data_IF_462491987003
#
_entry.id   IF_462491987003
#
_cell.length_a   1.000
_cell.length_b   1.000
_cell.length_c   1.000
_cell.angle_alpha   90.00
_cell.angle_beta   90.00
_cell.angle_gamma   90.00
#
_symmetry.space_group_name_H-M   'P 1'
#
loop_
_entity.id
_entity.type
_entity.pdbx_description
1 polymer ?
#
# COMPACT_ATOMS: atom_id res chain seq x y z
N UNK A 1 -7.06 -3.74 -0.13
CA UNK A 1 -6.76 -5.38 -0.35
C UNK A 1 -7.91 -5.89 -1.46
N UNK A 2 -9.21 -5.28 -0.73
CA UNK A 2 -10.09 -6.70 -1.76
C UNK A 2 -10.31 -6.52 -3.33
N UNK A 3 -9.65 -5.38 -3.70
CA UNK A 3 -9.71 -5.38 -5.47
C UNK A 3 -8.94 -5.81 -6.18
N UNK A 4 -7.61 -6.53 -5.21
CA UNK A 4 -6.10 -6.58 -5.91
C UNK A 4 -6.26 -7.95 -6.42
N UNK A 5 -5.90 -8.52 -7.76
CA UNK A 5 -6.12 -9.74 -8.27
C UNK A 5 -5.44 -10.99 -7.38
N UNK A 6 -4.20 -10.35 -7.55
CA UNK A 6 -3.36 -10.95 -6.83
C UNK A 6 -3.37 -11.97 -5.16
N UNK A 7 -4.37 -11.39 -4.55
CA UNK A 7 -4.92 -12.37 -3.34
C UNK A 7 -6.04 -13.07 -3.91
N UNK A 8 -6.76 -12.42 -5.07
CA UNK A 8 -7.96 -13.34 -5.30
C UNK A 8 -7.82 -14.86 -5.99
N UNK A 9 -6.34 -14.52 -6.64
CA UNK A 9 -6.19 -15.63 -7.52
C UNK A 9 -5.78 -17.24 -6.59
N UNK A 10 -5.40 -16.85 -5.27
CA UNK A 10 -5.14 -17.63 -4.21
C UNK A 10 -6.02 -18.43 -3.82
N UNK A 11 -6.87 -17.69 -3.65
CA UNK A 11 -8.28 -18.41 -2.85
C UNK A 11 -8.86 -19.67 -4.51
N UNK A 12 -8.53 -19.71 -5.22
CA UNK A 12 -9.12 -20.31 -6.48
C UNK A 12 -7.93 -21.91 -6.94
N UNK A 13 -7.07 -21.82 -6.35
CA UNK A 13 -5.82 -23.00 -6.05
C UNK A 13 -6.56 -24.19 -5.41
N UNK A 14 -7.09 -23.76 -4.20
CA UNK A 14 -8.05 -24.49 -2.98
C UNK A 14 -9.05 -25.00 -3.80
N UNK A 15 -8.86 -26.54 -3.44
CA UNK A 15 -10.17 -27.61 -4.08
C UNK A 15 -11.89 -27.16 -3.00
N UNK A 16 -11.56 -26.96 -2.03
CA UNK A 16 -12.37 -26.67 -1.33
C UNK A 16 -13.11 -25.22 -0.44
N UNK A 17 -14.27 -25.20 -1.00
CA UNK A 17 -14.53 -23.65 0.02
C UNK A 17 -14.29 -23.33 1.30
N UNK A 18 -14.67 -24.68 1.93
CA UNK A 18 -14.77 -24.28 3.61
C UNK A 18 -12.96 -24.34 3.76
N UNK A 19 -12.04 -25.17 3.47
CA UNK A 19 -10.73 -25.05 3.64
C UNK A 19 -10.39 -23.14 3.41
N UNK A 20 -10.50 -22.96 2.04
CA UNK A 20 -10.61 -21.60 1.60
C UNK A 20 -10.96 -20.34 2.54
N UNK A 21 -12.49 -20.72 3.26
CA UNK A 21 -12.59 -19.70 4.25
C UNK A 21 -11.72 -20.02 5.61
N UNK A 22 -12.10 -21.36 6.11
CA UNK A 22 -10.56 -21.01 7.06
C UNK A 22 -9.25 -20.34 7.18
N UNK A 23 -8.77 -20.37 5.89
CA UNK A 23 -7.14 -19.91 5.10
C UNK A 23 -7.45 -18.12 5.28
N UNK A 24 -8.72 -18.10 4.74
CA UNK A 24 -9.23 -16.39 5.36
C UNK A 24 -9.18 -15.85 6.61
N UNK A 25 -10.02 -17.16 7.46
CA UNK A 25 -9.79 -16.72 8.91
C UNK A 25 -8.44 -16.97 9.72
N UNK A 26 -7.55 -17.33 9.34
CA UNK A 26 -6.21 -17.73 9.25
C UNK A 26 -5.42 -16.21 9.40
N UNK A 27 -5.34 -15.64 7.79
CA UNK A 27 -5.04 -14.51 7.74
C UNK A 27 -5.53 -13.24 8.02
N UNK A 28 -7.17 -13.19 8.89
CA UNK A 28 -7.96 -12.32 9.29
C UNK A 28 -6.73 -12.32 10.60
N UNK A 29 -6.47 -13.48 11.29
CA UNK A 29 -6.06 -13.09 12.64
C UNK A 29 -4.55 -12.85 12.82
N UNK A 30 -3.91 -13.24 11.60
CA UNK A 30 -2.62 -13.01 11.44
C UNK A 30 -2.72 -11.25 11.10
N UNK A 31 -2.98 -10.29 10.10
CA UNK A 31 -3.47 -8.83 10.05
C UNK A 31 -3.88 -8.42 11.73
N UNK A 32 -4.82 -9.39 11.94
CA UNK A 32 -5.47 -8.31 13.43
C UNK A 32 -3.94 -8.64 13.96
N UNK A 33 -3.46 -9.57 14.81
CA UNK A 33 -1.89 -9.43 15.04
C UNK A 33 -1.39 -8.69 14.85
N UNK A 34 -0.62 -8.44 13.49
CA UNK A 34 0.29 -6.98 13.19
C UNK A 34 -0.41 -5.98 12.76
N UNK A 35 -1.58 -5.69 12.58
CA UNK A 35 -2.31 -4.02 12.89
C UNK A 35 -2.09 -3.64 14.28
N UNK A 36 -2.49 -4.62 15.36
CA UNK A 36 -2.18 -4.29 16.77
C UNK A 36 -0.90 -4.46 17.58
N UNK A 37 0.35 -5.12 16.89
CA UNK A 37 1.66 -5.24 17.30
C UNK A 37 2.18 -4.44 16.63
N UNK A 38 2.06 -3.30 15.66
CA UNK A 38 2.57 -2.47 14.73
C UNK A 38 2.91 -1.21 15.81
N UNK A 39 2.04 -0.55 15.71
CA UNK A 39 1.31 0.63 16.33
C UNK A 39 2.21 0.74 17.36
N UNK A 40 2.21 -0.54 18.48
CA UNK A 40 2.53 -1.18 19.75
C UNK A 40 4.27 -0.62 19.91
N UNK A 41 4.77 -1.40 18.89
CA UNK A 41 5.89 -1.42 19.03
C UNK A 41 6.81 -0.17 18.64
N UNK A 42 5.66 0.78 16.98
CA UNK A 42 6.27 2.24 17.04
C UNK A 42 6.28 3.13 18.24
N UNK A 43 5.21 3.30 18.93
CA UNK A 43 5.11 3.67 20.06
C UNK A 43 6.15 3.82 20.93
N UNK A 44 6.72 2.28 21.00
CA UNK A 44 7.46 2.37 22.50
C UNK A 44 9.01 2.25 21.85
N UNK A 45 9.06 2.24 20.26
CA UNK A 45 10.54 2.68 19.72
C UNK A 45 10.76 3.87 19.71
N UNK A 46 9.39 4.81 19.62
CA UNK A 46 9.66 6.12 19.98
C UNK A 46 9.83 6.91 21.08
N UNK A 47 9.45 6.36 22.21
CA UNK A 47 9.41 6.66 23.51
C UNK A 47 10.85 6.10 24.22
N UNK A 48 11.52 5.18 23.70
CA UNK A 48 12.85 4.78 23.96
C UNK A 48 13.69 5.68 23.52
N UNK A 49 13.51 6.06 22.16
CA UNK A 49 14.58 6.48 21.41
C UNK A 49 14.83 7.82 21.73
N UNK A 50 13.23 8.88 22.30
CA UNK A 50 12.98 10.04 22.88
C UNK A 50 14.14 10.00 24.56
N UNK A 51 14.03 8.86 25.16
CA UNK A 51 14.63 9.01 26.72
C UNK A 51 16.19 8.60 26.44
N UNK A 52 16.84 7.88 25.13
CA UNK A 52 18.05 8.29 25.09
C UNK A 52 18.82 9.09 24.32
N UNK A 53 17.99 10.18 23.65
CA UNK A 53 18.53 11.18 22.56
C UNK A 53 18.38 12.44 23.40
N UNK A 54 17.41 12.57 23.87
CA UNK A 54 17.16 13.73 24.00
C UNK A 54 17.67 14.45 25.41
N UNK A 55 18.28 16.05 25.28
CA UNK A 55 19.46 16.34 25.78
C UNK A 55 20.36 15.53 26.15
N UNK A 56 20.73 14.76 25.70
CA UNK A 56 22.29 14.02 26.04
C UNK A 56 23.35 14.66 25.07
N UNK A 57 24.44 14.73 25.58
CA UNK A 57 25.69 14.95 25.36
C UNK A 57 25.68 13.72 23.64
N UNK A 58 26.13 15.07 22.81
CA UNK A 58 26.31 13.67 21.68
C UNK A 58 27.39 12.94 21.74
N UNK A 59 28.46 13.26 22.31
CA UNK A 59 30.07 12.41 22.59
C UNK A 59 29.35 11.05 23.79
N UNK A 60 28.67 11.31 24.04
CA UNK A 60 28.47 9.76 25.04
C UNK A 60 27.04 8.85 24.36
N UNK A 61 27.16 9.34 22.96
CA UNK A 61 25.87 8.05 21.72
C UNK A 61 26.50 7.17 21.80
N UNK A 62 25.27 5.98 21.91
CA UNK A 62 25.92 4.88 21.85
C UNK A 62 25.74 4.37 20.82
N UNK A 63 26.61 2.81 20.35
CA UNK A 63 27.19 2.80 19.20
C UNK A 63 26.14 2.70 18.44
N UNK A 64 24.92 2.68 18.07
CA UNK A 64 23.94 2.36 17.62
C UNK A 64 23.74 3.52 17.14
N UNK A 65 23.76 4.70 17.58
CA UNK A 65 23.54 6.01 17.08
C UNK A 65 24.14 6.19 16.39
N UNK A 66 25.80 5.99 16.26
CA UNK A 66 27.22 6.49 14.84
C UNK A 66 27.09 5.40 13.82
N UNK A 67 26.17 4.18 14.18
CA UNK A 67 25.96 3.10 12.93
C UNK A 67 24.63 3.79 11.96
N UNK A 68 23.74 3.99 12.50
CA UNK A 68 22.42 5.29 12.26
C UNK A 68 22.90 6.54 11.17
N UNK A 69 23.63 7.03 11.90
CA UNK A 69 24.46 8.28 11.70
C UNK A 69 25.40 7.97 10.52
N UNK A 70 25.93 6.77 10.09
CA UNK A 70 26.71 6.53 9.11
C UNK A 70 26.45 6.07 7.71
N UNK A 71 24.80 5.23 8.31
CA UNK A 71 24.12 5.02 7.11
C UNK A 71 23.43 6.16 6.34
N UNK A 72 23.08 7.39 7.37
CA UNK A 72 22.87 8.38 6.78
C UNK A 72 20.79 8.48 6.73
N UNK A 73 20.97 7.59 7.69
CA UNK A 73 19.34 7.96 7.95
C UNK A 73 19.08 8.48 9.90
N UNK A 74 20.31 8.52 9.98
CA UNK A 74 20.14 9.56 11.11
C UNK A 74 20.94 10.92 10.59
N UNK A 75 20.48 12.28 11.04
CA UNK A 75 21.59 13.15 10.93
C UNK A 75 21.72 14.07 12.69
N UNK A 76 22.73 14.47 12.63
CA UNK A 76 22.69 15.36 13.43
C UNK A 76 23.80 16.89 13.53
N UNK A 77 22.97 17.98 13.38
CA UNK A 77 23.66 19.30 13.66
C UNK A 77 23.06 20.20 14.73
N UNK A 78 24.57 20.13 15.03
CA UNK A 78 24.27 21.39 16.32
C UNK A 78 24.23 22.85 15.64
N UNK A 79 22.94 23.09 16.23
CA UNK A 79 22.69 24.56 15.44
C UNK A 79 23.38 25.57 16.62
N UNK A 80 23.01 25.50 18.13
CA UNK A 80 23.07 25.86 19.22
C UNK A 80 24.85 26.47 19.67
N UNK A 81 25.16 25.30 18.95
CA UNK A 81 26.85 25.16 19.69
C UNK A 81 27.00 24.70 21.28
N UNK A 82 25.74 23.84 21.98
CA UNK A 82 25.92 23.34 22.83
C UNK A 82 26.28 21.75 23.48
N UNK A 83 26.77 20.97 22.09
CA UNK A 83 26.51 19.93 22.15
C UNK A 83 25.82 18.83 22.76
N UNK A 84 24.55 19.24 23.02
CA UNK A 84 23.58 18.34 22.96
C UNK A 84 23.13 17.73 22.06
N UNK A 85 22.12 16.84 22.24
CA UNK A 85 21.31 16.49 20.92
C UNK A 85 19.58 16.79 21.30
N UNK A 86 19.31 18.26 20.86
CA UNK A 86 17.66 18.46 20.89
C UNK A 86 17.25 17.99 19.84
N UNK A 87 15.78 17.28 20.34
CA UNK A 87 14.95 16.38 19.60
C UNK A 87 13.63 16.94 19.36
N UNK A 88 12.92 18.19 19.32
CA UNK A 88 11.74 18.80 19.45
C UNK A 88 10.42 19.12 18.32
N UNK A 89 9.62 19.48 18.53
CA UNK A 89 8.54 19.74 17.54
C UNK A 89 8.50 20.96 17.40
N UNK A 90 8.03 21.77 16.03
CA UNK A 90 8.53 22.85 15.25
C UNK A 90 7.70 24.29 16.04
N UNK A 91 7.44 24.19 17.24
CA UNK A 91 6.83 25.25 17.74
C UNK A 91 7.75 25.23 19.25
N UNK A 92 8.60 24.16 19.46
CA UNK A 92 9.10 24.25 20.74
C UNK A 92 10.46 25.43 20.54
N UNK A 93 9.87 25.97 22.37
CA UNK A 93 10.58 27.25 22.62
C UNK A 93 11.53 27.09 24.39
N UNK A 94 12.53 27.66 24.56
CA UNK A 94 13.82 27.53 25.36
C UNK A 94 12.86 27.78 26.76
N UNK A 95 13.69 28.08 27.58
CA UNK A 95 12.80 28.62 28.98
C UNK A 95 12.65 30.47 28.38
N UNK A 96 13.65 31.11 27.87
CA UNK A 96 13.28 32.24 27.57
C UNK A 96 12.71 32.92 26.56
N UNK A 97 11.97 31.82 25.83
CA UNK A 97 10.83 32.01 24.95
C UNK A 97 11.32 32.03 23.67
N UNK A 98 12.43 31.69 23.25
CA UNK A 98 13.53 31.77 22.18
C UNK A 98 12.66 30.38 21.10
N UNK A 99 12.87 30.13 20.08
CA UNK A 99 12.33 29.18 18.80
C UNK A 99 13.47 27.95 18.94
N UNK A 100 13.59 26.88 19.71
CA UNK A 100 14.59 25.94 19.98
C UNK A 100 14.24 25.08 18.17
N UNK A 101 15.32 24.93 17.69
CA UNK A 101 15.44 24.04 16.10
C UNK A 101 15.72 22.45 16.29
N UNK A 102 15.43 22.14 16.07
CA UNK A 102 15.38 20.40 15.92
C UNK A 102 16.71 19.79 15.10
N UNK A 103 17.20 19.70 15.93
CA UNK A 103 18.70 19.23 15.82
C UNK A 103 19.19 18.12 15.48
N UNK A 104 18.23 17.13 15.52
CA UNK A 104 17.92 15.39 14.92
C UNK A 104 17.21 15.46 14.35
N UNK A 105 17.45 14.91 13.02
CA UNK A 105 16.78 13.99 11.40
C UNK A 105 16.57 12.63 11.94
N UNK A 106 15.85 12.02 11.73
CA UNK A 106 15.23 10.29 11.41
C UNK A 106 14.59 9.89 11.05
N UNK A 107 15.11 9.13 9.82
CA UNK A 107 14.06 8.96 8.98
C UNK A 107 12.85 7.95 9.38
N UNK A 108 11.75 7.73 9.41
CA UNK A 108 10.79 7.32 10.07
C UNK A 108 10.68 6.06 9.55
N UNK A 109 11.18 5.24 8.23
CA UNK A 109 11.37 3.81 8.15
C UNK A 109 12.38 3.19 8.71
N UNK A 110 13.17 4.06 9.63
CA UNK A 110 14.08 3.26 10.38
C UNK A 110 14.06 2.59 11.79
N UNK A 111 13.00 3.12 12.14
CA UNK A 111 12.26 3.32 13.32
C UNK A 111 12.07 1.84 14.18
N UNK A 112 11.40 0.79 13.54
CA UNK A 112 10.84 -0.66 13.94
C UNK A 112 12.32 -1.35 13.47
N UNK A 113 13.49 -1.20 12.52
CA UNK A 113 14.75 -2.07 12.75
C UNK A 113 15.98 -1.43 13.64
N UNK A 114 15.89 -0.29 13.96
CA UNK A 114 16.45 0.25 14.48
C UNK A 114 16.42 -0.43 16.12
N UNK A 115 14.76 -0.22 17.06
CA UNK A 115 14.10 -0.62 17.82
C UNK A 115 14.86 -1.79 18.86
N UNK A 116 15.08 -2.74 18.06
CA UNK A 116 15.92 -3.84 18.78
C UNK A 116 17.50 -3.55 19.75
N UNK A 117 18.03 -2.36 18.90
CA UNK A 117 19.43 -1.53 19.38
C UNK A 117 18.99 -0.58 20.47
N UNK A 118 17.94 -0.09 20.28
CA UNK A 118 18.01 0.87 20.84
C UNK A 118 17.25 0.80 22.48
N UNK A 119 16.60 -0.71 22.45
CA UNK A 119 16.32 -1.42 23.16
C UNK A 119 17.37 -2.36 23.87
N UNK A 120 18.31 -2.10 23.33
CA UNK A 120 19.55 -3.28 23.80
C UNK A 120 19.51 -4.33 23.77
N UNK A 121 19.02 -5.16 22.64
CA UNK A 121 18.41 -6.67 22.72
C UNK A 121 19.86 -7.00 22.60
N UNK A 122 20.03 -8.12 22.60
CA UNK A 122 21.61 -9.22 22.03
C UNK A 122 21.37 -9.51 20.42
N UNK A 123 22.72 -9.09 20.33
CA UNK A 123 22.91 -9.22 18.71
C UNK A 123 21.87 -10.12 17.69
N UNK A 124 21.53 -11.19 18.60
CA UNK A 124 20.91 -12.35 18.24
C UNK A 124 19.57 -12.58 17.69
N UNK A 125 18.44 -10.88 18.23
CA UNK A 125 17.26 -10.94 18.63
C UNK A 125 17.75 -9.57 17.48
N UNK A 126 18.33 -8.77 17.25
CA UNK A 126 18.83 -7.81 16.50
C UNK A 126 19.02 -8.35 14.94
N UNK A 127 19.41 -9.39 14.47
CA UNK A 127 19.70 -10.60 13.55
C UNK A 127 18.64 -10.92 13.15
N UNK A 128 17.57 -11.55 14.01
CA UNK A 128 16.22 -12.53 13.74
C UNK A 128 15.59 -11.33 13.48
N UNK A 129 15.38 -10.27 13.68
CA UNK A 129 14.53 -9.39 13.22
C UNK A 129 14.09 -8.84 11.87
N UNK A 130 16.03 -8.56 12.08
CA UNK A 130 16.55 -7.50 10.66
C UNK A 130 16.14 -8.89 9.34
N UNK A 131 16.68 -9.79 9.37
CA UNK A 131 16.39 -11.23 8.69
C UNK A 131 15.14 -11.44 8.63
N UNK A 132 14.22 -11.17 9.07
CA UNK A 132 12.55 -11.31 9.11
C UNK A 132 12.14 -10.54 8.22
N UNK A 133 12.18 -9.08 8.62
CA UNK A 133 12.34 -7.60 7.51
C UNK A 133 12.74 -7.94 6.14
N UNK A 134 14.16 -8.68 5.58
CA UNK A 134 14.29 -8.69 4.66
C UNK A 134 13.75 -10.12 3.66
N UNK A 135 12.97 -10.73 4.80
CA UNK A 135 12.76 -12.26 4.08
C UNK A 135 11.12 -11.62 3.67
N UNK A 136 10.16 -10.76 4.80
CA UNK A 136 9.30 -10.33 4.29
C UNK A 136 9.37 -9.33 2.95
N UNK A 137 10.07 -8.45 2.77
CA UNK A 137 10.04 -7.67 1.87
C UNK A 137 10.36 -8.32 0.52
N UNK A 138 11.56 -9.50 0.55
CA UNK A 138 11.64 -10.13 -0.53
C UNK A 138 10.55 -11.00 -0.85
N UNK A 139 9.65 -11.96 -0.13
CA UNK A 139 8.46 -12.56 -0.40
C UNK A 139 7.57 -11.86 -1.26
N UNK A 140 7.12 -10.45 -0.59
CA UNK A 140 6.42 -9.65 -1.42
C UNK A 140 7.53 -8.99 -3.01
N UNK A 141 8.28 -8.70 -2.91
CA UNK A 141 8.79 -8.61 -4.04
C UNK A 141 8.29 -9.10 -5.28
N UNK A 142 9.11 -10.81 -4.61
CA UNK A 142 9.40 -11.86 -5.93
C UNK A 142 7.66 -12.24 -6.21
N UNK A 143 6.52 -11.76 -5.35
CA UNK A 143 5.40 -12.39 -5.54
C UNK A 143 5.07 -11.09 -6.69
N UNK A 144 5.11 -9.59 -6.46
CA UNK A 144 4.52 -8.83 -7.10
C UNK A 144 5.28 -8.63 -8.64
N UNK A 145 6.57 -8.92 -8.46
CA UNK A 145 7.30 -9.16 -9.80
C UNK A 145 6.54 -10.09 -10.87
N UNK A 146 6.33 -10.91 -10.08
CA UNK A 146 5.67 -12.59 -10.76
C UNK A 146 3.99 -11.76 -11.64
N UNK A 147 3.02 -10.98 -10.77
CA UNK A 147 2.02 -11.32 -10.95
C UNK A 147 2.57 -9.50 -12.20
N UNK A 148 3.12 -8.75 -11.80
CA UNK A 148 3.48 -8.38 -13.12
C UNK A 148 3.73 -8.35 -14.34
N UNK A 149 4.53 -9.22 -14.50
CA UNK A 149 5.20 -9.83 -14.89
C UNK A 149 4.34 -10.84 -15.92
N UNK A 150 3.73 -11.77 -15.68
CA UNK A 150 2.15 -12.34 -16.05
C UNK A 150 1.48 -11.39 -16.50
N UNK A 151 1.07 -10.02 -16.09
CA UNK A 151 0.27 -8.74 -16.47
C UNK A 151 0.66 -8.23 -17.64
N UNK A 152 1.80 -8.44 -18.31
CA UNK A 152 2.48 -7.87 -19.09
C UNK A 152 2.61 -9.16 -20.06
N UNK A 153 3.23 -9.92 -19.78
CA UNK A 153 3.57 -11.01 -21.03
C UNK A 153 1.81 -11.80 -21.55
N UNK A 154 1.34 -11.97 -20.13
CA UNK A 154 -0.16 -13.10 -20.55
C UNK A 154 -1.34 -11.96 -21.00
N UNK A 155 -1.53 -11.03 -20.23
CA UNK A 155 -2.75 -10.13 -20.36
C UNK A 155 -3.00 -9.04 -21.42
N UNK A 156 -1.41 -8.50 -21.21
CA UNK A 156 -1.71 -7.34 -22.30
C UNK A 156 -1.06 -7.95 -23.63
N UNK A 157 0.25 -8.57 -23.45
CA UNK A 157 0.99 -9.17 -25.17
C UNK A 157 -0.26 -10.02 -25.33
N UNK A 158 0.02 -11.01 -24.85
CA UNK A 158 -0.78 -12.33 -25.05
C UNK A 158 -2.52 -12.46 -25.67
N UNK A 159 -2.83 -11.77 -25.18
CA UNK A 159 -4.46 -12.04 -24.52
C UNK A 159 -4.65 -10.67 -25.66
N UNK A 160 -4.33 -9.63 -25.67
CA UNK A 160 -4.89 -8.44 -26.24
C UNK A 160 -4.34 -8.00 -27.40
N UNK A 161 -2.46 -7.86 -27.32
CA UNK A 161 -1.78 -7.25 -29.15
C UNK A 161 -1.12 -7.88 -29.84
N UNK A 162 -0.58 -9.16 -29.00
CA UNK A 162 0.03 -10.07 -30.10
C UNK A 162 -0.54 -11.39 -29.79
N UNK A 163 -1.79 -12.41 -29.88
CA UNK A 163 -2.16 -13.48 -29.81
C UNK A 163 -1.29 -14.41 -30.22
N UNK A 164 -0.41 -14.12 -31.90
CA UNK A 164 0.24 -15.39 -31.72
C UNK A 164 1.47 -15.32 -31.72
N UNK A 165 1.67 -15.03 -30.09
CA UNK A 165 3.20 -14.89 -29.80
C UNK A 165 3.35 -16.72 -28.91
N UNK A 166 4.77 -16.85 -29.83
CA UNK A 166 5.29 -18.26 -29.27
C UNK A 166 5.36 -18.08 -27.53
N UNK A 167 5.32 -19.41 -27.30
CA UNK A 167 5.51 -19.78 -25.73
C UNK A 167 7.25 -19.18 -25.33
N UNK A 168 8.10 -19.26 -26.61
CA UNK A 168 9.22 -18.26 -25.93
C UNK A 168 9.67 -17.27 -25.74
N UNK A 169 8.65 -16.61 -26.93
CA UNK A 169 8.51 -15.18 -26.92
C UNK A 169 7.59 -14.42 -25.66
N UNK A 170 6.68 -15.04 -25.20
CA UNK A 170 5.72 -14.80 -23.98
C UNK A 170 6.93 -14.76 -22.58
N UNK A 171 7.46 -15.94 -22.70
CA UNK A 171 8.38 -16.12 -21.57
C UNK A 171 9.45 -15.29 -21.58
N UNK A 172 10.04 -14.76 -23.02
CA UNK A 172 11.49 -13.67 -22.95
C UNK A 172 10.47 -12.33 -22.16
N UNK A 173 9.16 -11.96 -22.76
CA UNK A 173 8.95 -10.41 -23.08
C UNK A 173 8.49 -11.06 -20.69
N UNK A 174 8.37 -11.35 -20.77
CA UNK A 174 7.58 -11.76 -19.20
C UNK A 174 9.29 -11.54 -18.31
N UNK A 175 10.24 -12.38 -18.94
CA UNK A 175 11.69 -11.78 -18.10
C UNK A 175 12.56 -10.59 -17.88
N UNK A 176 11.90 -10.02 -19.47
CA UNK A 176 12.29 -8.34 -19.99
C UNK A 176 11.54 -7.62 -18.56
N UNK A 177 10.40 -7.86 -18.46
CA UNK A 177 9.20 -6.69 -18.12
C UNK A 177 9.73 -7.28 -16.24
N UNK A 178 10.28 -8.17 -16.12
CA UNK A 178 10.74 -8.48 -14.28
C UNK A 178 11.92 -7.46 -14.64
N UNK A 179 12.76 -8.00 -15.26
CA UNK A 179 14.12 -7.39 -15.22
C UNK A 179 13.78 -5.83 -14.94
N UNK A 180 13.44 -5.14 -16.46
CA UNK A 180 12.77 -3.73 -16.28
C UNK A 180 12.11 -3.21 -14.98
N UNK A 181 11.15 -4.09 -14.37
CA UNK A 181 10.60 -3.76 -13.01
C UNK A 181 11.92 -3.47 -12.00
N UNK A 182 12.48 -4.05 -11.93
CA UNK A 182 13.08 -4.29 -10.90
C UNK A 182 14.37 -3.09 -10.79
N UNK A 183 14.76 -2.91 -12.11
CA UNK A 183 15.83 -1.82 -12.61
C UNK A 183 14.65 -0.38 -12.32
N UNK A 184 13.45 -0.25 -12.74
CA UNK A 184 12.46 1.08 -11.79
C UNK A 184 12.44 0.89 -10.55
N UNK A 185 12.31 -0.31 -9.64
CA UNK A 185 12.17 -0.25 -8.08
C UNK A 185 13.60 -0.03 -7.70
N UNK A 186 14.74 -0.05 -8.18
CA UNK A 186 16.08 -0.21 -7.84
C UNK A 186 16.53 1.69 -7.59
N UNK A 187 15.86 2.08 -8.85
CA UNK A 187 16.20 3.31 -9.28
C UNK A 187 15.26 4.17 -8.28
N UNK A 188 14.17 3.56 -7.88
CA UNK A 188 12.85 4.78 -6.97
C UNK A 188 13.61 4.26 -5.65
N UNK A 189 14.21 3.08 -5.45
CA UNK A 189 14.52 2.81 -4.04
C UNK A 189 15.87 3.60 -3.43
N UNK A 190 16.62 4.17 -3.98
CA UNK A 190 17.64 4.98 -4.25
C UNK A 190 16.84 6.42 -4.25
N UNK A 191 16.22 7.18 -4.80
CA UNK A 191 15.44 8.18 -5.12
C UNK A 191 14.07 8.21 -4.73
N UNK A 192 13.87 7.84 -3.34
CA UNK A 192 11.83 7.82 -3.10
C UNK A 192 11.63 8.89 -3.22
N UNK A 193 10.23 8.91 -4.11
CA UNK A 193 9.71 10.23 -3.76
C UNK A 193 8.97 10.39 -2.83
N UNK A 194 9.11 9.73 -1.47
CA UNK A 194 8.53 9.79 -0.35
C UNK A 194 8.78 8.40 0.79
N UNK A 195 8.48 8.54 1.80
CA UNK A 195 8.64 7.15 2.73
C UNK A 195 7.92 5.98 2.19
N UNK A 196 8.11 4.90 2.59
CA UNK A 196 7.47 4.15 1.99
C UNK A 196 5.98 3.83 2.09
N UNK A 197 5.72 3.92 3.34
CA UNK A 197 3.81 4.08 3.61
C UNK A 197 3.14 4.79 2.84
N UNK A 198 4.16 6.19 2.60
CA UNK A 198 3.28 6.88 1.56
C UNK A 198 2.85 6.44 0.15
N UNK A 199 3.90 6.13 -0.61
CA UNK A 199 4.09 5.64 -1.84
C UNK A 199 3.32 4.31 -1.66
N UNK A 200 2.87 3.85 -0.88
CA UNK A 200 2.26 2.32 -0.47
C UNK A 200 1.29 2.94 -0.86
N UNK A 201 0.36 3.79 0.41
CA UNK A 201 -0.49 4.73 0.14
C UNK A 201 -1.49 5.02 -1.03
N UNK A 202 -0.60 5.58 -1.85
CA UNK A 202 -0.70 6.03 -3.70
C UNK A 202 -1.48 4.94 -3.90
N UNK A 203 -0.17 3.98 -4.12
CA UNK A 203 -0.74 3.03 -5.16
C UNK A 203 -1.87 1.99 -4.67
N UNK A 204 -2.40 1.69 -3.39
CA UNK A 204 -3.25 1.43 -2.66
C UNK A 204 -5.12 2.05 -2.91
N UNK A 205 -4.32 3.46 -2.93
CA UNK A 205 -5.78 4.81 -2.81
C UNK A 205 -6.00 4.55 -4.81
N UNK A 206 -5.44 4.18 -5.46
CA UNK A 206 -5.20 4.12 -7.24
C UNK A 206 -6.00 3.13 -7.05
N UNK A 207 -5.67 1.77 -6.88
CA UNK A 207 -6.15 0.43 -6.67
C UNK A 207 -7.81 0.60 -6.41
N UNK A 208 -7.94 1.33 -4.98
CA UNK A 208 -8.99 1.36 -4.25
C UNK A 208 -10.05 2.16 -5.43
N UNK A 209 -9.56 3.32 -6.24
CA UNK A 209 -10.44 4.31 -6.87
C UNK A 209 -10.42 3.58 -8.35
N UNK A 210 -9.92 2.65 -8.74
CA UNK A 210 -9.91 1.94 -9.98
C UNK A 210 -10.64 0.59 -9.66
N UNK A 211 -10.21 -0.28 -9.16
CA UNK A 211 -10.42 -1.76 -9.49
C UNK A 211 -12.20 -2.04 -8.46
N UNK A 212 -12.13 -1.38 -7.26
CA UNK A 212 -12.69 -2.31 -6.01
C UNK A 212 -14.32 -1.97 -6.83
N UNK A 213 -14.94 -0.54 -6.71
CA UNK A 213 -15.83 -0.42 -7.28
C UNK A 213 -16.68 -1.12 -8.38
N UNK A 214 -15.78 -1.03 -9.19
CA UNK A 214 -16.44 -1.81 -10.43
C UNK A 214 -16.28 -3.64 -10.57
N UNK A 215 -15.54 -4.40 -9.68
CA UNK A 215 -15.43 -5.32 -8.83
C UNK A 215 -17.00 -5.43 -8.14
N UNK A 216 -17.03 -4.84 -7.12
CA UNK A 216 -18.06 -4.69 -6.45
C UNK A 216 -19.19 -4.90 -6.99
N UNK A 217 -19.53 -3.44 -8.16
CA UNK A 217 -20.87 -3.59 -8.67
C UNK A 217 -20.72 -4.44 -9.66
N UNK A 218 -19.48 -5.54 -10.09
CA UNK A 218 -19.48 -6.41 -11.59
C UNK A 218 -20.51 -8.09 -10.24
N UNK A 219 -20.26 -7.82 -9.60
CA UNK A 219 -20.91 -9.03 -8.19
C UNK A 219 -21.93 -8.69 -7.74
N UNK A 220 -22.21 -7.85 -7.62
CA UNK A 220 -23.14 -6.53 -6.97
C UNK A 220 -24.53 -5.76 -7.67
N UNK A 221 -24.33 -6.02 -9.28
CA UNK A 221 -25.27 -5.47 -9.81
C UNK A 221 -25.22 -6.19 -11.23
N UNK A 222 -26.91 -6.18 -11.92
CA UNK A 222 -27.06 -6.97 -12.81
C UNK A 222 -27.09 -5.31 -14.00
N UNK A 223 -26.56 -3.94 -13.56
CA UNK A 223 -26.90 -3.25 -14.67
C UNK A 223 -25.78 -2.99 -14.76
N UNK A 224 -24.47 -3.11 -14.25
CA UNK A 224 -23.16 -2.61 -14.67
C UNK A 224 -22.97 -2.82 -16.08
N UNK A 225 -22.45 -2.03 -17.12
CA UNK A 225 -22.16 -2.56 -18.19
C UNK A 225 -20.85 -2.01 -18.78
N UNK A 226 -19.83 -2.23 -19.18
CA UNK A 226 -18.78 -1.60 -20.18
C UNK A 226 -18.32 -0.37 -19.86
N UNK A 227 -19.44 0.66 -20.33
CA UNK A 227 -19.19 2.17 -20.52
C UNK A 227 -19.81 2.55 -19.03
N UNK A 228 -20.31 2.03 -18.09
CA UNK A 228 -20.22 2.39 -16.93
C UNK A 228 -18.98 2.21 -16.14
N UNK A 229 -18.43 0.39 -16.30
CA UNK A 229 -17.07 0.28 -15.75
C UNK A 229 -15.93 1.36 -16.05
N UNK A 230 -15.68 1.57 -17.74
CA UNK A 230 -14.57 2.09 -17.90
C UNK A 230 -14.62 3.66 -17.67
N UNK A 231 -16.02 4.23 -17.24
CA UNK A 231 -16.04 5.99 -17.10
C UNK A 231 -16.53 5.94 -15.58
N UNK A 232 -16.26 5.05 -14.80
CA UNK A 232 -16.10 4.83 -13.24
C UNK A 232 -14.83 4.73 -12.68
N UNK A 233 -13.83 4.14 -13.24
CA UNK A 233 -12.37 3.73 -13.61
C UNK A 233 -11.12 5.18 -13.99
N UNK A 234 -11.99 5.16 -15.20
CA UNK A 234 -11.22 6.92 -15.49
C UNK A 234 -11.63 8.49 -14.44
N UNK A 235 -12.94 8.48 -14.07
CA UNK A 235 -12.89 9.34 -13.25
C UNK A 235 -12.27 9.50 -11.80
N UNK A 236 -12.94 7.65 -11.18
CA UNK A 236 -11.62 7.08 -10.06
C UNK A 236 -10.21 7.52 -9.89
N UNK A 237 -9.79 7.17 -11.19
CA UNK A 237 -8.19 6.98 -11.04
C UNK A 237 -7.84 8.78 -11.50
N UNK A 238 -8.35 9.11 -12.29
CA UNK A 238 -8.33 10.78 -12.67
C UNK A 238 -7.94 11.82 -11.44
N UNK A 239 -9.31 11.06 -10.84
CA UNK A 239 -9.18 12.42 -9.24
C UNK A 239 -8.52 11.98 -8.36
N UNK A 240 -7.92 10.86 -8.19
CA UNK A 240 -6.98 10.65 -7.21
C UNK A 240 -5.34 11.07 -7.64
N UNK A 241 -4.92 10.35 -8.85
CA UNK A 241 -4.36 10.44 -9.80
C UNK A 241 -3.73 12.63 -9.72
N UNK A 242 -4.63 13.00 -10.02
CA UNK A 242 -4.56 14.58 -9.90
C UNK A 242 -4.87 15.40 -8.78
N UNK A 243 -4.86 14.78 -7.67
CA UNK A 243 -5.25 15.33 -6.20
C UNK A 243 -3.54 14.98 -5.92
N UNK A 244 -3.26 13.79 -6.05
CA UNK A 244 -2.18 13.02 -5.65
C UNK A 244 -0.72 14.24 -5.97
N UNK A 245 -0.82 14.06 -7.72
CA UNK A 245 0.02 14.91 -8.45
C UNK A 245 -0.19 16.06 -8.11
N UNK A 246 -0.87 16.64 -7.54
CA UNK A 246 -0.81 18.46 -7.48
C UNK A 246 -0.07 18.80 -6.21
N UNK A 247 -0.33 18.10 -4.86
CA UNK A 247 0.13 17.70 -3.55
C UNK A 247 1.41 17.41 -3.81
N UNK A 248 1.50 16.52 -4.17
CA UNK A 248 3.19 16.31 -4.15
C UNK A 248 4.19 16.40 -5.13
N UNK A 249 3.97 16.71 -6.32
CA UNK A 249 4.47 17.47 -7.59
C UNK A 249 4.70 18.46 -8.00
N UNK A 250 3.44 19.01 -7.83
CA UNK A 250 3.25 20.16 -8.67
C UNK A 250 3.01 21.45 -7.54
N UNK A 251 2.65 21.61 -6.63
CA UNK A 251 2.60 22.19 -5.55
C UNK A 251 2.74 21.70 -3.92
N UNK A 252 4.00 20.97 -3.77
CA UNK A 252 4.04 20.76 -2.09
C UNK A 252 4.18 21.41 -1.21
N UNK A 253 4.24 22.71 -1.60
CA UNK A 253 3.87 24.24 -0.60
C UNK A 253 3.04 24.17 0.08
N UNK A 254 1.56 24.07 -0.73
CA UNK A 254 0.06 23.89 -0.81
C UNK A 254 -0.56 22.37 0.12
N UNK A 255 0.67 21.38 0.89
CA UNK A 255 0.16 20.08 1.07
C UNK A 255 0.38 20.45 2.51
N UNK A 256 -0.46 21.25 3.23
CA UNK A 256 -1.24 21.80 4.05
C UNK A 256 -2.75 21.09 4.46
N UNK A 257 -2.83 20.76 5.74
CA UNK A 257 -4.52 20.05 5.99
C UNK A 257 -5.38 21.52 5.54
N UNK A 258 -5.42 23.02 5.74
CA UNK A 258 -5.81 23.65 5.50
C UNK A 258 -6.45 23.62 4.15
N UNK A 259 -5.30 23.37 2.81
CA UNK A 259 -5.61 23.62 1.51
C UNK A 259 -6.57 21.78 1.49
N UNK A 260 -6.27 20.60 2.29
CA UNK A 260 -7.34 19.23 1.59
C UNK A 260 -8.52 19.51 1.76
N UNK A 261 -9.12 18.81 0.90
CA UNK A 261 -10.26 18.55 0.74
C UNK A 261 -10.77 18.08 1.76
N UNK A 262 -11.95 18.23 2.39
CA UNK A 262 -12.52 17.78 3.71
C UNK A 262 -11.41 16.88 4.65
N UNK A 263 -10.52 17.94 4.61
CA UNK A 263 -9.41 17.24 5.60
C UNK A 263 -8.38 15.92 5.03
N UNK A 264 -9.15 15.54 4.11
CA UNK A 264 -8.32 14.12 3.68
C UNK A 264 -6.94 14.56 2.81
N UNK A 265 -5.87 14.09 3.11
CA UNK A 265 -4.43 14.18 2.92
C UNK A 265 -4.82 13.37 1.35
N UNK A 266 -3.77 13.77 0.72
CA UNK A 266 -2.78 13.15 -0.80
C UNK A 266 -2.90 11.52 -0.38
N UNK A 267 -2.89 10.99 0.65
CA UNK A 267 -2.13 9.28 1.16
C UNK A 267 -4.22 8.91 1.04
N UNK A 268 -4.40 9.61 1.55
CA UNK A 268 -6.48 9.53 2.33
C UNK A 268 -7.04 9.01 0.99
N UNK A 269 -6.86 10.16 0.20
CA UNK A 269 -7.79 10.58 -1.68
C UNK A 269 -8.54 9.49 -1.95
N UNK A 270 -7.90 8.16 -1.79
CA UNK A 270 -8.20 7.11 -2.65
C UNK A 270 -9.74 6.50 -2.31
N UNK A 271 -10.04 7.05 -1.07
CA UNK A 271 -11.35 6.56 -0.60
C UNK A 271 -12.56 8.19 -1.48
N UNK A 272 -11.96 8.90 -1.59
CA UNK A 272 -13.46 9.71 -2.05
C UNK A 272 -13.46 9.81 -3.70
N UNK A 273 -12.27 9.15 -4.37
CA UNK A 273 -11.98 8.89 -5.75
C UNK A 273 -12.85 7.92 -5.88
N UNK A 274 -12.54 6.67 -4.89
CA UNK A 274 -13.64 5.04 -4.92
C UNK A 274 -15.15 5.49 -5.05
N UNK A 275 -15.53 6.48 -4.23
CA UNK A 275 -16.83 7.13 -3.91
C UNK A 275 -17.37 7.54 -5.27
N UNK A 276 -16.32 8.54 -5.98
CA UNK A 276 -16.84 8.96 -7.19
C UNK A 276 -17.18 7.90 -8.53
N UNK A 277 -16.44 7.00 -8.42
CA UNK A 277 -15.94 5.55 -9.09
C UNK A 277 -17.42 4.88 -9.17
N UNK A 278 -17.95 4.44 -7.65
CA UNK A 278 -19.17 4.30 -7.57
C UNK A 278 -20.33 5.23 -8.10
N UNK A 279 -20.44 6.48 -7.60
CA UNK A 279 -21.42 6.89 -8.53
C UNK A 279 -21.39 7.36 -9.64
N UNK A 280 -20.43 7.68 -10.77
CA UNK A 280 -20.23 7.45 -11.96
C UNK A 280 -20.59 6.47 -12.67
N UNK A 281 -20.12 5.14 -12.22
CA UNK A 281 -20.85 3.70 -12.58
C UNK A 281 -21.74 3.35 -12.83
N UNK A 282 -22.46 3.67 -11.58
CA UNK A 282 -23.82 3.73 -11.44
C UNK A 282 -24.98 4.49 -11.91
N UNK A 283 -24.10 5.73 -12.32
CA UNK A 283 -25.14 6.65 -13.47
C UNK A 283 -25.49 6.47 -14.54
N UNK A 284 -23.74 6.20 -15.12
CA UNK A 284 -23.44 6.19 -16.65
C UNK A 284 -23.99 4.70 -16.84
N UNK A 285 -23.97 3.58 -15.80
CA UNK A 285 -24.15 2.70 -16.43
C UNK A 285 -25.93 2.08 -16.17
N UNK A 286 -26.79 3.29 -16.00
CA UNK A 286 -28.31 3.31 -16.05
C UNK A 286 -28.40 4.28 -17.63
N UNK A 287 -27.56 4.94 -17.95
CA UNK A 287 -27.78 5.97 -19.15
C UNK A 287 -27.33 5.29 -20.53
N UNK A 288 -26.80 3.72 -20.11
CA UNK A 288 -26.18 3.52 -21.18
C UNK A 288 -26.59 2.02 -21.22
N UNK A 289 -26.77 1.33 -22.37
CA UNK A 289 -27.50 -0.18 -23.13
C UNK A 289 -27.09 -0.95 -21.49
N UNK A 290 -27.99 -1.93 -21.44
CA UNK A 290 -28.12 -2.63 -20.59
C UNK A 290 -26.73 -4.15 -21.10
N UNK A 291 -26.04 -4.81 -19.76
CA UNK A 291 -25.63 -5.70 -20.35
C UNK A 291 -26.23 -6.85 -21.08
N UNK A 292 -25.53 -7.59 -21.63
CA UNK A 292 -26.64 -8.71 -22.80
C UNK A 292 -26.81 -10.26 -21.33
N UNK A 293 -28.46 -10.61 -21.71
CA UNK A 293 -28.84 -11.48 -21.05
C UNK A 293 -27.94 -12.35 -20.33
N UNK A 294 -27.51 -13.06 -20.71
CA UNK A 294 -25.94 -14.22 -20.59
C UNK A 294 -25.25 -13.20 -19.61
N UNK A 295 -24.89 -12.14 -19.63
CA UNK A 295 -23.97 -11.18 -18.71
C UNK A 295 -24.78 -11.11 -16.68
N UNK A 296 -25.71 -10.97 -17.30
CA UNK A 296 -27.17 -11.05 -16.11
C UNK A 296 -26.95 -12.18 -15.19
N UNK A 297 -26.89 -13.37 -16.29
CA UNK A 297 -27.60 -14.65 -15.73
C UNK A 297 -25.93 -15.29 -15.13
N UNK A 298 -24.82 -14.42 -16.13
CA UNK A 298 -23.64 -14.64 -14.90
C UNK A 298 -23.60 -14.12 -13.61
N UNK A 299 -24.10 -12.81 -13.45
CA UNK A 299 -23.96 -12.57 -11.77
C UNK A 299 -25.04 -13.04 -11.14
N UNK A 300 -25.87 -13.26 -11.71
CA UNK A 300 -26.88 -14.33 -10.58
C UNK A 300 -26.56 -15.53 -10.25
N UNK A 301 -25.68 -16.68 -10.87
CA UNK A 301 -25.29 -17.49 -10.74
C UNK A 301 -23.91 -17.61 -9.87
N UNK A 302 -23.50 -16.66 -9.69
CA UNK A 302 -22.18 -16.59 -8.78
C UNK A 302 -22.51 -15.88 -7.63
N UNK A 303 -24.13 -15.43 -7.28
CA UNK A 303 -24.61 -15.23 -5.84
C UNK A 303 -24.82 -16.71 -5.76
N UNK A 304 -25.71 -17.50 -5.90
CA UNK A 304 -26.05 -18.76 -5.95
C UNK A 304 -25.52 -19.64 -5.15
N UNK A 305 -25.14 -20.24 -4.39
CA UNK A 305 -24.27 -21.22 -3.85
C UNK A 305 -24.20 -22.48 -4.23
N UNK A 306 -23.78 -23.13 -5.07
CA UNK A 306 -23.81 -24.35 -5.31
C UNK A 306 -24.47 -25.56 -4.69
N UNK A 307 -25.59 -25.85 -4.61
CA UNK A 307 -26.60 -26.80 -3.55
C UNK A 307 -27.54 -25.85 -3.16
N UNK A 308 -28.07 -24.70 -3.62
CA UNK A 308 -29.08 -24.13 -3.16
C UNK A 308 -30.18 -24.91 -4.55
N UNK A 309 -30.79 -26.22 -4.20
CA UNK A 309 -32.02 -26.84 -5.50
C UNK A 309 -32.31 -25.61 -5.58
N UNK A 310 -33.64 -25.46 -6.95
CA UNK A 310 -34.94 -24.98 -7.06
C UNK A 310 -35.44 -25.51 -5.95
N UNK A 311 -36.63 -24.80 -5.25
CA UNK A 311 -37.62 -25.50 -4.37
C UNK A 311 -38.59 -25.92 -5.27
N UNK A 312 -38.68 -27.67 -5.07
CA UNK A 312 -39.81 -28.29 -5.60
C UNK A 312 -41.02 -27.62 -5.12
N UNK A 313 -41.66 -27.57 -6.02
CA UNK A 313 -43.33 -27.16 -5.19
C UNK A 313 -44.23 -28.38 -5.41
N UNK A 314 -43.90 -29.00 -4.06
CA UNK A 314 -44.89 -29.92 -3.92
C UNK A 314 -46.74 -29.88 -3.94
N UNK A 315 -47.08 -30.21 -5.19
CA UNK A 315 -48.66 -29.74 -5.91
C UNK A 315 -48.85 -31.17 -4.97
N UNK A 316 -49.73 -31.04 -4.04
CA UNK A 316 -50.53 -31.47 -3.45
C UNK A 316 -51.87 -31.57 -4.30
#
# INVERSE_FOLDING_TARGET
TAGLPHVIIRFYTVPKVRDARISVGWALVFIALLYTAAPAVAVFARTNLLNTVTDQPYAEMPEWFTKWETTGLISYEDHNGDGLIQYVGPEAVDAAGAPVQNELTIDRDIMVLANPEIARLPNWVVGLVAAGGLAAALSTAAGLLLVLSAAISHDLLKRNWRPDISERGELLAARLSAGFAVLVAGYLGVNPPGFVAEVVAFAFGLAASSFFPVIILGIFSKRLNREGAIAGMLCGITLTAAYIVYFKFVNPGANVAENWWFGISPEGIGALGMAVNFAVATVVSRFTPAPPPEAQRLVERIRLPRGAGEAHEISG
#
